data_IF_046340515276
#
_entry.id   IF_046340515276
#
_cell.length_a   1.000
_cell.length_b   1.000
_cell.length_c   1.000
_cell.angle_alpha   90.00
_cell.angle_beta   90.00
_cell.angle_gamma   90.00
#
_symmetry.space_group_name_H-M   'P 1'
#
loop_
_entity.id
_entity.type
_entity.pdbx_description
1 polymer ?
#
# COMPACT_ATOMS: atom_id res chain seq x y z
N UNK A 1 -51.42 13.94 -12.76
CA UNK A 1 -51.49 12.43 -12.47
C UNK A 1 -49.85 11.91 -12.88
N UNK A 2 -49.05 12.06 -12.51
CA UNK A 2 -47.30 11.43 -12.73
C UNK A 2 -47.44 10.19 -12.41
N UNK A 3 -47.42 9.61 -13.50
CA UNK A 3 -47.50 7.90 -13.14
C UNK A 3 -46.95 7.15 -12.29
N UNK A 4 -46.99 6.78 -11.30
CA UNK A 4 -45.74 6.17 -9.82
C UNK A 4 -44.71 4.47 -11.01
N UNK A 5 -44.88 4.54 -11.79
CA UNK A 5 -43.34 3.90 -12.43
C UNK A 5 -42.54 4.38 -13.12
N UNK A 6 -42.91 5.91 -13.51
CA UNK A 6 -42.06 7.10 -14.11
C UNK A 6 -41.64 7.66 -12.52
N UNK A 7 -41.90 7.67 -11.69
CA UNK A 7 -41.26 8.48 -10.36
C UNK A 7 -40.09 7.27 -9.72
N UNK A 8 -40.63 5.88 -10.32
CA UNK A 8 -39.70 4.65 -9.38
C UNK A 8 -38.57 4.74 -10.33
N UNK A 9 -38.35 4.67 -11.39
CA UNK A 9 -37.56 4.57 -12.46
C UNK A 9 -36.19 5.73 -12.50
N UNK A 10 -37.44 6.93 -12.04
CA UNK A 10 -36.16 8.38 -11.99
C UNK A 10 -35.38 8.21 -10.38
N UNK A 11 -35.91 7.70 -9.47
CA UNK A 11 -35.23 7.46 -7.83
C UNK A 11 -34.47 6.13 -8.62
N UNK A 12 -34.28 5.23 -9.11
CA UNK A 12 -33.43 4.28 -9.26
C UNK A 12 -32.40 4.63 -10.11
N UNK A 13 -32.75 6.13 -11.06
CA UNK A 13 -31.34 6.23 -12.18
C UNK A 13 -30.42 6.89 -11.14
N UNK A 14 -31.42 8.09 -9.89
CA UNK A 14 -30.65 8.91 -9.03
C UNK A 14 -29.81 8.07 -8.03
N UNK A 15 -30.27 7.28 -7.61
CA UNK A 15 -29.63 6.58 -6.83
C UNK A 15 -28.14 5.58 -7.25
N UNK A 16 -28.25 5.22 -8.46
CA UNK A 16 -26.73 4.69 -9.42
C UNK A 16 -26.13 6.10 -9.43
N UNK A 17 -26.82 7.24 -10.10
CA UNK A 17 -25.86 8.09 -10.31
C UNK A 17 -25.03 9.02 -8.99
N UNK A 18 -25.86 8.59 -7.85
CA UNK A 18 -24.78 9.16 -6.15
C UNK A 18 -23.69 8.18 -5.99
N UNK A 19 -23.60 6.79 -6.47
CA UNK A 19 -22.38 5.94 -6.07
C UNK A 19 -20.78 6.13 -7.28
N UNK A 20 -21.20 6.95 -7.98
CA UNK A 20 -20.10 7.42 -8.88
C UNK A 20 -19.38 8.26 -8.30
N UNK A 21 -19.40 9.32 -7.46
CA UNK A 21 -18.16 10.09 -7.00
C UNK A 21 -16.82 9.16 -6.92
N UNK A 22 -16.25 10.13 -7.63
CA UNK A 22 -14.89 9.49 -8.11
C UNK A 22 -14.04 9.29 -6.90
N UNK A 23 -13.74 7.92 -6.64
CA UNK A 23 -12.55 7.91 -5.45
C UNK A 23 -11.50 8.82 -5.42
N UNK A 24 -11.40 9.57 -4.74
CA UNK A 24 -10.32 10.62 -5.37
C UNK A 24 -8.70 9.90 -5.11
N UNK A 25 -8.34 9.88 -6.34
CA UNK A 25 -7.59 9.14 -6.72
C UNK A 25 -6.22 10.06 -7.06
N UNK A 26 -4.50 10.21 -7.03
CA UNK A 26 -3.70 10.74 -7.56
C UNK A 26 -3.07 9.86 -8.12
N UNK A 27 -1.76 10.10 -8.95
CA UNK A 27 -0.90 9.70 -9.45
C UNK A 27 -0.12 9.72 -8.91
N UNK A 28 1.13 8.40 -8.62
CA UNK A 28 1.96 8.51 -8.24
C UNK A 28 3.34 7.84 -8.80
N UNK A 29 4.48 8.54 -9.31
CA UNK A 29 6.08 7.68 -9.97
C UNK A 29 6.13 7.29 -9.12
N UNK A 30 6.31 5.81 -8.83
CA UNK A 30 7.06 5.02 -7.97
C UNK A 30 8.75 5.09 -8.37
N UNK A 31 9.73 4.06 -7.81
CA UNK A 31 10.97 4.38 -8.29
C UNK A 31 11.52 3.74 -9.19
N UNK A 32 10.81 3.36 -9.94
CA UNK A 32 10.37 1.80 -10.76
C UNK A 32 10.20 2.79 -12.33
N UNK A 33 9.79 3.98 -12.02
CA UNK A 33 9.19 5.17 -12.84
C UNK A 33 7.58 4.64 -13.41
N UNK A 34 7.23 3.90 -12.80
CA UNK A 34 5.90 3.46 -13.65
C UNK A 34 4.96 4.72 -12.80
N UNK A 35 3.76 5.16 -13.33
CA UNK A 35 3.13 5.98 -13.20
C UNK A 35 1.51 5.08 -12.54
N UNK A 36 1.44 5.27 -11.39
CA UNK A 36 0.01 4.23 -10.39
C UNK A 36 -0.30 5.07 -9.97
N UNK A 37 -1.93 4.86 -10.17
CA UNK A 37 -2.50 5.89 -9.31
C UNK A 37 -3.44 5.19 -8.03
N UNK A 38 -3.08 5.74 -6.98
CA UNK A 38 -3.18 6.01 -5.46
C UNK A 38 -4.93 6.03 -5.09
N UNK A 39 -5.10 5.75 -4.08
CA UNK A 39 -6.30 6.88 -3.30
C UNK A 39 -5.89 7.90 -2.45
N UNK A 40 -6.33 9.10 -2.91
CA UNK A 40 -5.74 10.28 -1.97
C UNK A 40 -5.36 9.90 -0.54
N UNK A 41 -6.25 9.07 0.52
CA UNK A 41 -5.54 8.69 1.56
C UNK A 41 -5.68 7.06 1.74
N UNK A 42 -4.43 6.46 2.21
CA UNK A 42 -4.35 5.47 2.22
C UNK A 42 -4.23 5.52 3.27
N UNK A 43 -5.52 4.33 4.27
CA UNK A 43 -5.19 3.43 5.26
C UNK A 43 -4.67 2.63 5.80
N UNK A 44 -4.67 1.70 4.64
CA UNK A 44 -4.09 -0.05 4.50
C UNK A 44 -3.07 0.08 3.78
N UNK A 45 -2.05 -0.02 4.31
CA UNK A 45 -0.53 -0.64 3.46
C UNK A 45 -0.40 -2.06 3.62
N UNK A 46 -0.14 -3.11 2.50
CA UNK A 46 -0.59 -4.24 2.87
C UNK A 46 1.35 -3.99 1.97
N UNK A 47 2.44 -4.97 3.47
CA UNK A 47 4.09 -5.14 2.58
C UNK A 47 4.59 -6.26 1.96
N UNK A 48 4.95 -6.33 0.79
CA UNK A 48 5.39 -7.69 -0.09
C UNK A 48 6.49 -8.03 0.66
N UNK A 49 7.27 -7.67 1.68
CA UNK A 49 8.20 -8.53 2.00
C UNK A 49 8.81 -7.63 3.09
N UNK A 50 9.33 -8.14 4.15
CA UNK A 50 10.09 -8.33 5.39
C UNK A 50 10.80 -6.49 5.75
N UNK A 51 11.26 -6.33 4.21
CA UNK A 51 12.04 -4.77 3.96
C UNK A 51 11.36 -3.68 3.95
N UNK A 52 9.95 -3.56 2.98
CA UNK A 52 8.49 -3.37 3.30
C UNK A 52 8.16 -3.10 4.46
N UNK A 53 7.77 -3.63 5.28
CA UNK A 53 7.14 -4.05 6.23
C UNK A 53 7.31 -3.05 7.52
N UNK A 54 9.06 -3.47 7.26
CA UNK A 54 9.70 -2.45 8.51
C UNK A 54 10.14 -0.74 8.09
N UNK A 55 9.98 -0.25 6.59
CA UNK A 55 9.88 0.45 6.14
C UNK A 55 8.31 1.63 6.45
N UNK A 56 7.23 0.78 6.41
CA UNK A 56 5.95 1.21 6.48
C UNK A 56 6.06 1.64 7.88
N UNK A 57 6.47 0.42 8.89
CA UNK A 57 6.17 1.05 10.38
C UNK A 57 7.09 1.88 11.14
N UNK A 58 8.15 2.21 10.56
CA UNK A 58 8.89 3.51 10.48
C UNK A 58 8.10 4.91 10.66
N UNK A 59 7.62 4.55 9.02
CA UNK A 59 6.80 5.99 8.62
C UNK A 59 5.38 6.46 9.16
N UNK A 60 4.83 5.35 9.18
CA UNK A 60 3.35 5.53 9.36
C UNK A 60 2.46 3.83 9.82
N UNK A 61 3.02 3.39 10.94
CA UNK A 61 2.62 2.14 11.72
C UNK A 61 1.43 1.72 11.92
N UNK A 62 0.30 2.44 11.81
CA UNK A 62 -0.69 2.57 12.01
C UNK A 62 -1.73 2.14 10.50
N UNK A 63 -0.87 2.41 9.57
CA UNK A 63 -1.45 1.78 7.76
C UNK A 63 -1.27 0.60 7.73
N UNK A 64 -0.04 -0.05 8.36
CA UNK A 64 0.16 -1.70 8.41
C UNK A 64 -0.86 -2.59 8.64
N UNK A 65 -1.14 -2.97 7.81
CA UNK A 65 -2.44 -4.28 7.87
C UNK A 65 -2.30 -5.54 8.70
N UNK A 66 -0.78 -5.87 8.95
CA UNK A 66 -0.10 -7.11 8.64
C UNK A 66 1.35 -7.32 8.66
N UNK A 67 2.00 -8.28 9.02
CA UNK A 67 2.96 -8.64 8.92
C UNK A 67 3.41 -9.73 7.95
N UNK A 68 4.60 -9.59 7.22
CA UNK A 68 5.03 -10.69 5.96
C UNK A 68 5.20 -11.93 6.82
N UNK A 69 5.84 -11.93 7.92
CA UNK A 69 6.28 -12.70 8.68
C UNK A 69 6.31 -12.28 10.09
N UNK A 70 5.14 -12.91 11.35
CA UNK A 70 4.88 -12.65 12.64
C UNK A 70 6.01 -12.10 13.40
N UNK A 71 6.33 -10.74 13.88
CA UNK A 71 7.63 -10.38 14.98
C UNK A 71 7.81 -11.66 15.80
N UNK A 72 9.19 -12.08 16.01
CA UNK A 72 9.92 -12.82 16.71
C UNK A 72 9.76 -12.33 18.40
N UNK A 73 9.83 -12.80 19.50
CA UNK A 73 9.78 -12.41 20.69
C UNK A 73 10.89 -11.68 21.20
N UNK A 74 12.13 -11.52 20.18
CA UNK A 74 13.13 -10.95 20.62
C UNK A 74 13.25 -9.39 19.54
N UNK A 75 11.99 -9.05 19.23
CA UNK A 75 11.74 -8.17 18.25
C UNK A 75 10.84 -7.14 18.56
N UNK A 76 9.75 -7.75 19.28
CA UNK A 76 8.37 -6.99 19.90
C UNK A 76 9.23 -5.98 21.27
N UNK A 77 10.31 -6.07 21.69
CA UNK A 77 10.56 -4.65 22.43
C UNK A 77 10.80 -3.10 21.62
N UNK A 78 10.89 -3.70 20.60
CA UNK A 78 11.27 -2.36 19.41
C UNK A 78 9.73 -2.07 18.72
N UNK A 79 8.88 -2.93 18.91
CA UNK A 79 7.60 -2.57 18.16
C UNK A 79 6.55 -1.70 19.30
N UNK A 80 5.99 -0.54 18.52
CA UNK A 80 4.52 -0.32 18.91
C UNK A 80 3.62 -0.98 19.41
N UNK A 81 3.42 -1.23 20.43
CA UNK A 81 2.01 -2.22 21.05
C UNK A 81 0.84 -2.60 20.05
N UNK A 82 0.91 -1.35 19.18
CA UNK A 82 -0.48 -1.81 18.19
C UNK A 82 -0.10 -2.22 16.93
N UNK A 83 0.96 -2.73 16.73
CA UNK A 83 1.37 -3.67 15.70
C UNK A 83 2.21 -4.62 16.15
N UNK A 84 1.83 -5.08 17.18
CA UNK A 84 2.77 -6.28 17.89
C UNK A 84 1.83 -7.81 17.60
N UNK A 85 0.34 -7.63 17.37
CA UNK A 85 -0.65 -8.20 17.60
C UNK A 85 -1.28 -8.29 15.69
N UNK A 86 -0.57 -7.70 15.38
CA UNK A 86 -0.75 -7.57 13.52
C UNK A 86 -0.39 -9.10 13.26
N UNK A 87 -1.62 -9.43 12.17
CA UNK A 87 -1.60 -11.17 11.69
C UNK A 87 -0.33 -10.57 10.65
N UNK A 88 0.05 -12.42 11.08
CA UNK A 88 1.09 -12.90 9.83
C UNK A 88 0.29 -13.34 8.67
N UNK A 89 0.58 -12.35 7.35
CA UNK A 89 -0.49 -12.14 6.20
C UNK A 89 0.85 -12.99 4.92
N UNK A 90 1.56 -13.77 5.66
CA UNK A 90 2.64 -13.79 4.42
C UNK A 90 3.26 -12.60 3.40
N UNK A 91 3.78 -13.05 2.32
CA UNK A 91 4.80 -12.30 1.52
C UNK A 91 4.29 -12.69 -0.02
N UNK A 92 4.31 -11.42 -1.09
CA UNK A 92 4.39 -11.38 -2.09
C UNK A 92 5.47 -11.92 -2.87
N UNK A 93 7.09 -11.32 -2.00
CA UNK A 93 8.09 -11.51 -2.83
C UNK A 93 9.24 -12.39 -1.97
N UNK A 94 10.45 -12.78 -2.47
CA UNK A 94 11.30 -13.62 -1.99
C UNK A 94 11.12 -15.03 -2.06
N UNK A 95 12.11 -15.92 -1.17
CA UNK A 95 11.86 -16.99 -1.07
C UNK A 95 10.91 -17.74 0.25
N UNK A 96 9.91 -18.50 0.08
CA UNK A 96 8.68 -18.82 0.68
C UNK A 96 7.70 -18.68 0.57
N UNK A 97 6.72 -18.85 1.71
CA UNK A 97 5.07 -18.92 1.15
C UNK A 97 4.99 -17.39 1.12
N UNK A 98 4.64 -17.24 -0.39
CA UNK A 98 3.91 -16.51 -1.20
C UNK A 98 2.26 -16.45 -0.61
N UNK A 99 1.65 -15.34 -0.52
CA UNK A 99 0.30 -15.56 -0.59
C UNK A 99 -0.22 -15.33 -1.85
N UNK A 100 -1.57 -16.11 -1.76
CA UNK A 100 -2.50 -16.54 -2.66
C UNK A 100 -2.64 -14.85 -2.89
N UNK A 101 -3.41 -14.32 -4.64
CA UNK A 101 -4.21 -13.23 -4.81
C UNK A 101 -5.21 -13.06 -3.85
N UNK A 102 -6.07 -14.19 -3.52
CA UNK A 102 -7.40 -13.93 -3.04
C UNK A 102 -7.12 -13.57 -1.43
N UNK A 103 -6.08 -14.51 -0.65
CA UNK A 103 -5.56 -13.40 0.85
C UNK A 103 -5.22 -12.43 0.70
N UNK A 104 -5.12 -11.93 -0.41
CA UNK A 104 -4.56 -10.66 -0.45
C UNK A 104 -5.69 -9.32 -1.00
N UNK A 105 -6.92 -9.92 -1.56
CA UNK A 105 -7.85 -9.18 -1.28
C UNK A 105 -8.96 -9.21 0.05
N UNK A 106 -8.70 -10.51 0.64
CA UNK A 106 -9.40 -10.48 1.89
C UNK A 106 -8.88 -9.61 2.84
N UNK A 107 -7.41 -8.91 2.98
CA UNK A 107 -7.13 -8.11 3.93
C UNK A 107 -7.53 -6.64 3.43
N UNK A 108 -8.07 -6.32 2.26
CA UNK A 108 -8.62 -5.00 1.73
C UNK A 108 -7.64 -4.10 1.65
N UNK A 109 -6.45 -4.97 1.25
CA UNK A 109 -5.62 -3.10 1.32
C UNK A 109 -5.63 -1.97 -0.04
N UNK A 110 -5.44 -0.79 0.77
CA UNK A 110 -5.48 0.41 -0.30
C UNK A 110 -4.35 0.31 -1.17
N UNK A 111 -3.11 -0.15 -0.75
CA UNK A 111 -2.06 -0.24 -1.74
C UNK A 111 -0.68 -0.89 -1.17
N UNK A 112 -0.36 -1.83 -2.22
CA UNK A 112 0.96 -2.81 -1.43
C UNK A 112 2.17 -1.77 -2.23
N UNK A 113 2.77 -2.33 -0.79
CA UNK A 113 4.17 -1.49 -0.98
C UNK A 113 5.21 -2.84 -1.07
N UNK A 114 6.36 -2.99 -2.07
CA UNK A 114 7.31 -3.59 -1.72
C UNK A 114 8.66 -2.47 -1.78
N UNK A 115 9.85 -3.48 -1.84
CA UNK A 115 10.81 -1.99 -1.27
C UNK A 115 12.18 -3.24 -1.12
N UNK A 116 12.65 -2.78 -2.38
CA UNK A 116 13.89 -3.87 -2.61
C UNK A 116 14.47 -3.55 -4.13
N UNK A 117 14.60 -4.62 -4.36
CA UNK A 117 15.52 -4.21 -6.18
C UNK A 117 14.64 -3.80 -7.10
N UNK A 118 14.73 -2.87 -7.90
CA UNK A 118 14.12 -2.10 -9.02
C UNK A 118 14.68 -3.13 -10.32
N UNK A 119 14.11 -4.32 -11.00
CA UNK A 119 14.84 -4.97 -12.40
C UNK A 119 12.82 -5.29 -13.05
N UNK A 120 13.61 -5.62 -14.03
CA UNK A 120 12.22 -6.07 -15.04
C UNK A 120 11.04 -7.40 -14.14
N UNK A 121 11.82 -8.37 -13.54
CA UNK A 121 10.87 -9.31 -12.68
C UNK A 121 10.30 -8.48 -11.81
N UNK A 122 10.78 -7.57 -10.69
CA UNK A 122 9.34 -6.87 -10.00
C UNK A 122 8.72 -6.20 -10.80
N UNK A 123 9.47 -5.65 -11.69
CA UNK A 123 7.98 -4.79 -12.37
C UNK A 123 7.07 -5.46 -12.96
N UNK A 124 7.71 -6.55 -13.67
CA UNK A 124 6.50 -7.60 -14.01
C UNK A 124 5.37 -8.24 -12.87
N UNK A 125 6.00 -8.67 -11.68
CA UNK A 125 5.40 -8.84 -10.59
C UNK A 125 4.20 -7.81 -10.10
N UNK A 126 4.41 -6.77 -10.18
CA UNK A 126 3.60 -5.38 -9.41
C UNK A 126 2.69 -5.35 -10.33
N UNK A 127 3.13 -5.39 -11.61
CA UNK A 127 1.90 -4.92 -12.97
C UNK A 127 0.76 -6.46 -12.89
N UNK A 128 1.90 -7.53 -12.80
CA UNK A 128 0.87 -8.79 -12.71
C UNK A 128 -0.31 -8.12 -11.63
N UNK A 129 0.20 -8.52 -10.38
CA UNK A 129 -0.47 -8.25 -9.06
C UNK A 129 -1.77 -7.57 -9.36
N UNK A 130 -0.88 -5.97 -9.85
CA UNK A 130 -2.55 -5.02 -9.70
C UNK A 130 -3.08 -5.30 -10.59
N UNK A 131 -2.67 -5.82 -12.12
CA UNK A 131 -3.77 -6.19 -13.05
C UNK A 131 -4.64 -7.46 -12.72
N UNK A 132 -4.18 -8.38 -11.68
CA UNK A 132 -5.23 -9.35 -10.99
C UNK A 132 -6.00 -8.86 -10.11
N UNK A 133 -5.89 -7.97 -9.20
CA UNK A 133 -6.24 -7.52 -8.08
C UNK A 133 -6.94 -6.37 -8.24
N UNK A 134 -6.65 -5.40 -8.63
CA UNK A 134 -6.95 -4.12 -9.29
C UNK A 134 -6.42 -2.97 -7.89
N UNK A 135 -5.49 -3.70 -7.17
CA UNK A 135 -4.68 -2.95 -5.85
C UNK A 135 -3.77 -2.63 -6.35
N UNK A 136 -3.59 -1.01 -6.19
CA UNK A 136 -2.27 -0.33 -6.90
C UNK A 136 -0.89 -0.71 -5.85
N UNK A 137 0.10 -0.74 -6.64
CA UNK A 137 1.16 -1.72 -6.23
C UNK A 137 2.42 -0.95 -6.65
N UNK A 138 3.38 -0.20 -5.55
CA UNK A 138 4.32 0.31 -5.42
C UNK A 138 5.75 0.26 -5.41
N UNK A 139 6.85 -0.04 -6.29
CA UNK A 139 8.11 -0.35 -6.22
C UNK A 139 8.89 0.33 -5.48
N UNK A 140 9.00 0.96 -4.65
CA UNK A 140 10.43 1.46 -3.49
C UNK A 140 11.87 1.04 -3.60
N UNK A 141 12.46 1.86 -4.19
CA UNK A 141 13.90 1.52 -4.16
C UNK A 141 14.64 1.11 -2.82
N UNK A 142 15.27 -0.38 -2.88
CA UNK A 142 15.99 -0.65 -1.46
C UNK A 142 17.64 -0.63 -1.88
N UNK A 143 17.89 0.28 -2.81
CA UNK A 143 19.21 0.39 -2.58
C UNK A 143 20.09 1.42 -1.42
N UNK A 144 20.78 1.06 -0.64
CA UNK A 144 20.80 1.90 0.39
C UNK A 144 21.15 3.58 0.01
N UNK A 145 22.23 3.52 -1.19
CA UNK A 145 21.73 5.03 -1.99
C UNK A 145 20.77 5.80 -2.51
N UNK A 146 19.59 5.05 -2.30
CA UNK A 146 18.45 5.66 -2.77
C UNK A 146 17.82 5.71 -1.54
N UNK A 147 18.09 5.43 -0.29
CA UNK A 147 17.36 5.24 1.13
C UNK A 147 16.55 6.80 1.13
N UNK A 148 17.58 7.60 1.61
CA UNK A 148 16.63 9.04 1.26
C UNK A 148 15.60 9.57 0.75
N UNK A 149 15.63 9.29 -0.51
CA UNK A 149 14.36 9.19 -2.10
C UNK A 149 13.97 8.30 -1.60
N UNK A 150 13.46 7.15 -1.05
CA UNK A 150 12.91 6.43 -0.38
C UNK A 150 11.80 6.62 0.59
N UNK A 151 12.71 7.11 1.49
CA UNK A 151 11.81 7.27 2.20
C UNK A 151 10.76 8.84 2.15
N UNK A 152 11.49 9.82 1.46
CA UNK A 152 10.67 10.99 0.88
C UNK A 152 9.36 10.64 0.38
N UNK A 153 9.93 9.79 -1.22
CA UNK A 153 8.66 9.06 -1.25
C UNK A 153 7.64 8.32 -0.95
N UNK A 154 7.65 7.13 -0.19
CA UNK A 154 6.80 6.75 0.65
C UNK A 154 6.31 7.15 1.84
N UNK A 155 6.85 8.49 2.26
CA UNK A 155 6.76 9.34 3.12
C UNK A 155 5.28 10.28 2.89
N UNK A 156 5.52 10.57 1.27
CA UNK A 156 4.55 11.82 0.91
C UNK A 156 3.52 10.58 0.65
N UNK A 157 3.73 9.47 0.15
CA UNK A 157 2.79 8.41 -0.49
C UNK A 157 1.71 7.73 0.57
N UNK A 158 2.32 7.73 1.78
CA UNK A 158 1.75 7.44 3.15
C UNK A 158 0.89 8.65 3.69
N UNK A 159 0.96 9.87 3.34
CA UNK A 159 0.30 11.03 3.68
C UNK A 159 0.96 11.66 5.16
N UNK A 160 2.50 11.16 5.64
CA UNK A 160 3.41 11.77 6.03
C UNK A 160 4.52 12.10 5.85
N UNK A 161 4.57 13.17 4.91
CA UNK A 161 5.65 14.03 4.27
C UNK A 161 6.89 14.44 5.31
N UNK A 162 6.48 14.90 6.75
CA UNK A 162 7.42 15.23 7.61
C UNK A 162 8.02 14.34 8.31
N UNK A 163 7.25 13.16 8.54
CA UNK A 163 8.12 12.03 9.01
C UNK A 163 9.18 11.68 7.80
N UNK A 164 8.79 11.48 7.07
CA UNK A 164 9.97 10.65 5.64
C UNK A 164 10.43 11.94 5.58
N UNK A 165 10.99 13.03 5.12
CA UNK A 165 11.89 14.04 5.31
C UNK A 165 12.68 13.81 6.22
N UNK A 166 11.98 14.04 7.96
CA UNK A 166 13.12 14.08 8.97
C UNK A 166 13.84 12.43 9.04
N UNK A 167 13.67 11.36 8.74
CA UNK A 167 14.05 10.07 8.65
C UNK A 167 15.41 10.21 7.39
N UNK A 168 14.95 10.77 5.94
CA UNK A 168 15.80 11.20 5.06
C UNK A 168 17.24 11.46 5.42
N UNK A 169 16.88 12.84 6.04
CA UNK A 169 17.79 13.70 6.27
C UNK A 169 18.62 13.10 7.26
N UNK A 170 18.56 12.03 8.23
CA UNK A 170 19.45 11.36 8.88
C UNK A 170 20.06 10.53 8.48
N UNK A 171 19.82 10.14 6.88
CA UNK A 171 20.37 8.82 6.49
C UNK A 171 21.71 9.55 5.47
N UNK A 172 21.18 11.57 5.07
CA UNK A 172 22.21 12.16 4.42
C UNK A 172 23.47 12.77 5.48
N UNK A 173 23.47 12.36 6.34
CA UNK A 173 24.19 13.06 7.38
C UNK A 173 25.94 12.16 7.76
#
# INVERSE_FOLDING_TARGET
MIAPRLLARVLLALVVAVAALPAAARTVVDSAGRRVEVPDRIERAFAAGPPAAILVYALAPRTLVGWPRAPRPQDLPYLLPEVRALPELGRLTGRGDTIATERLMAVRPDVVIDFGTIDDTYRSLADRIQGQTGVPYLLIDGRFASTAASLRLLGDVLGVPERGERLAAETER
#
